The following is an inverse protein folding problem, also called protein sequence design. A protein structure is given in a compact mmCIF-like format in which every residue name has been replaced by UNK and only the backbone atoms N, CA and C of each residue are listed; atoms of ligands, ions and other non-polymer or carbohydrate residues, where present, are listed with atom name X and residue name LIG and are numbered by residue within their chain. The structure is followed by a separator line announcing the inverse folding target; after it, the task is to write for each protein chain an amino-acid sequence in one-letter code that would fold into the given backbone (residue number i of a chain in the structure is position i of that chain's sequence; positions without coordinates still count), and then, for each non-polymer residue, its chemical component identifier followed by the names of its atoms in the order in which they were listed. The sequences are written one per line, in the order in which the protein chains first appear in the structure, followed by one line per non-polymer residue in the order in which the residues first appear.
data_IF_640753844028
#
_entry.id   IF_640753844028
#
_cell.length_a   1.000
_cell.length_b   1.000
_cell.length_c   1.000
_cell.angle_alpha   90.00
_cell.angle_beta   90.00
_cell.angle_gamma   90.00
#
_symmetry.space_group_name_H-M   'P 1'
#
loop_
_entity.id
_entity.type
_entity.pdbx_description
1 polymer ?
#
# COMPACT_ATOMS: atom_id res chain seq x y z
N UNK A 1 -16.74 13.07 -16.47
CA UNK A 1 -15.64 11.98 -16.02
C UNK A 1 -15.42 11.21 -15.18
N UNK A 2 -16.41 10.77 -14.41
CA UNK A 2 -16.55 9.81 -12.79
C UNK A 2 -16.04 8.52 -13.42
N UNK A 3 -16.67 7.77 -14.30
CA UNK A 3 -16.16 6.58 -14.46
C UNK A 3 -14.83 6.07 -15.22
N UNK A 4 -14.26 6.89 -16.03
CA UNK A 4 -12.82 6.80 -15.94
C UNK A 4 -12.05 6.53 -14.90
N UNK A 5 -12.23 7.85 -13.66
CA UNK A 5 -11.29 7.40 -12.56
C UNK A 5 -11.79 6.16 -11.68
N UNK A 6 -13.06 5.81 -12.01
CA UNK A 6 -13.42 4.78 -10.95
C UNK A 6 -12.20 3.93 -11.68
N UNK A 7 -12.16 3.53 -13.33
CA UNK A 7 -11.82 2.56 -14.02
C UNK A 7 -10.41 2.60 -13.78
N UNK A 8 -9.43 3.70 -13.29
CA UNK A 8 -8.25 3.53 -13.29
C UNK A 8 -7.75 3.28 -11.72
N UNK A 9 -8.30 3.58 -10.57
CA UNK A 9 -8.44 3.56 -9.55
C UNK A 9 -9.22 1.45 -9.34
N UNK A 10 -9.78 1.10 -9.74
CA UNK A 10 -10.03 -0.44 -10.14
C UNK A 10 -8.90 -1.16 -10.62
N UNK A 11 -8.15 -0.84 -11.85
CA UNK A 11 -7.31 -1.37 -12.24
C UNK A 11 -6.03 -1.19 -11.39
N UNK A 12 -5.66 0.10 -10.89
CA UNK A 12 -4.63 0.28 -9.92
C UNK A 12 -4.96 -0.93 -8.63
N UNK A 13 -5.76 -0.79 -7.98
CA UNK A 13 -6.06 -1.80 -7.12
C UNK A 13 -6.00 -3.11 -7.28
N UNK A 14 -6.75 -3.77 -9.07
CA UNK A 14 -6.19 -5.28 -8.78
C UNK A 14 -4.34 -5.46 -9.27
N UNK A 15 -3.78 -4.25 -9.47
CA UNK A 15 -1.86 -4.29 -9.61
C UNK A 15 -1.90 -4.24 -8.66
N UNK A 16 -2.54 -3.86 -7.71
CA UNK A 16 -1.77 -3.79 -6.01
C UNK A 16 -2.32 -4.64 -5.47
N UNK A 17 -3.23 -5.70 -5.18
CA UNK A 17 -3.60 -6.79 -5.06
C UNK A 17 -2.43 -7.91 -5.26
N UNK A 18 -2.30 -7.92 -6.88
CA UNK A 18 -1.90 -8.89 -7.42
C UNK A 18 -0.04 -8.96 -6.72
N UNK A 19 0.54 -7.81 -6.49
CA UNK A 19 1.65 -7.64 -6.32
C UNK A 19 1.70 -7.65 -4.33
N UNK A 20 0.58 -7.32 -3.97
CA UNK A 20 0.79 -7.46 -2.31
C UNK A 20 0.70 -8.56 -1.98
N UNK A 21 -0.27 -9.73 -2.44
CA UNK A 21 -0.32 -10.80 -2.41
C UNK A 21 0.33 -12.08 -3.47
N UNK A 22 1.02 -11.69 -4.32
CA UNK A 22 2.32 -12.41 -5.14
C UNK A 22 3.24 -12.59 -3.83
N UNK A 23 3.33 -14.24 -3.80
CA UNK A 23 4.58 -14.75 -2.72
C UNK A 23 6.02 -14.55 -2.38
N UNK A 24 6.05 -14.34 -3.67
CA UNK A 24 7.25 -13.90 -3.94
C UNK A 24 8.04 -12.82 -5.29
N UNK A 25 7.75 -11.47 -4.48
CA UNK A 25 7.65 -10.24 -5.16
C UNK A 25 9.36 -10.15 -6.03
N UNK A 26 10.46 -11.14 -5.63
CA UNK A 26 11.42 -10.92 -6.34
C UNK A 26 10.87 -11.64 -8.06
N UNK A 27 10.60 -12.80 -7.58
CA UNK A 27 10.19 -13.49 -9.17
C UNK A 27 9.22 -12.81 -9.93
N UNK A 28 7.89 -12.00 -9.44
CA UNK A 28 7.42 -11.07 -10.32
C UNK A 28 8.46 -9.78 -11.23
N UNK A 29 9.74 -9.56 -10.26
CA UNK A 29 9.95 -8.22 -10.40
C UNK A 29 11.51 -8.57 -11.55
N UNK A 30 11.89 -9.54 -11.58
CA UNK A 30 13.17 -10.18 -12.63
C UNK A 30 12.30 -11.44 -13.24
N UNK A 31 11.64 -12.00 -13.13
CA UNK A 31 10.88 -13.40 -14.20
C UNK A 31 9.10 -12.83 -14.61
N UNK A 32 8.79 -12.09 -14.18
CA UNK A 32 7.36 -11.59 -14.58
C UNK A 32 6.67 -12.76 -13.91
N UNK A 33 7.18 -13.48 -13.22
CA UNK A 33 5.81 -14.87 -12.58
C UNK A 33 5.30 -14.19 -11.39
N UNK A 34 3.85 -14.47 -11.35
CA UNK A 34 3.18 -14.17 -10.31
C UNK A 34 2.48 -15.93 -9.68
N UNK A 35 3.21 -15.90 -8.16
CA UNK A 35 3.15 -17.13 -7.61
C UNK A 35 2.33 -16.70 -6.39
N UNK A 36 1.35 -17.35 -6.08
CA UNK A 36 0.22 -17.46 -5.24
C UNK A 36 0.40 -18.83 -4.60
N UNK A 37 0.15 -18.79 -3.44
CA UNK A 37 0.45 -19.94 -2.05
C UNK A 37 -1.02 -19.35 -1.18
N UNK A 38 -1.35 -20.70 -0.65
CA UNK A 38 -2.13 -20.61 0.34
C UNK A 38 -1.64 -21.38 1.30
N UNK A 39 -1.55 -20.56 2.59
CA UNK A 39 -0.77 -21.20 3.85
C UNK A 39 -2.45 -21.11 5.03
N UNK A 40 -3.19 -21.91 4.99
CA UNK A 40 -4.20 -21.94 6.35
C UNK A 40 -3.83 -21.89 7.59
N UNK A 41 -2.32 -22.22 8.04
CA UNK A 41 -1.70 -21.89 9.08
C UNK A 41 -0.39 -21.13 9.03
N UNK A 42 -0.83 -19.85 8.86
CA UNK A 42 0.60 -18.78 8.47
C UNK A 42 1.18 -18.72 10.37
N UNK A 43 2.43 -18.51 9.89
CA UNK A 43 3.45 -17.87 11.39
C UNK A 43 3.68 -16.62 11.90
N UNK A 44 3.01 -15.97 12.49
CA UNK A 44 3.06 -14.73 13.01
C UNK A 44 4.00 -14.00 13.51
N UNK A 45 5.16 -15.32 13.95
CA UNK A 45 6.56 -15.10 14.70
C UNK A 45 7.16 -14.08 13.92
N UNK A 46 6.87 -13.38 12.53
CA UNK A 46 7.83 -12.17 12.47
C UNK A 46 7.15 -11.00 12.80
N UNK A 47 5.49 -11.14 12.83
CA UNK A 47 5.10 -9.67 12.96
C UNK A 47 5.25 -9.09 14.01
N UNK A 48 5.74 -9.66 15.31
CA UNK A 48 6.07 -8.37 16.53
C UNK A 48 7.38 -8.48 16.63
N UNK A 49 8.67 -9.21 15.48
CA UNK A 49 9.62 -9.30 15.68
C UNK A 49 10.19 -7.95 15.42
N UNK A 50 11.33 -7.13 16.28
CA UNK A 50 11.67 -5.89 16.13
C UNK A 50 12.50 -6.13 15.10
N UNK A 51 12.50 -5.65 13.84
CA UNK A 51 13.44 -5.26 12.39
C UNK A 51 14.12 -4.61 13.07
N UNK A 52 15.26 -5.14 12.98
CA UNK A 52 16.38 -3.93 13.24
C UNK A 52 16.44 -3.04 12.23
N UNK A 53 15.86 -2.40 12.06
CA UNK A 53 15.34 -1.41 10.90
C UNK A 53 16.60 -0.11 10.95
N UNK A 54 17.51 0.62 10.58
CA UNK A 54 18.01 1.51 10.00
C UNK A 54 17.59 1.69 9.31
N UNK A 55 17.13 2.98 9.37
CA UNK A 55 16.30 5.06 8.38
C UNK A 55 16.82 3.74 6.78
N UNK A 56 17.73 4.00 6.84
CA UNK A 56 18.99 3.31 5.67
C UNK A 56 18.23 2.57 4.82
N UNK A 57 17.92 0.92 5.80
CA UNK A 57 17.91 -0.07 5.28
C UNK A 57 16.08 -0.12 4.66
N UNK A 58 15.19 0.59 5.40
CA UNK A 58 13.91 0.73 4.93
C UNK A 58 14.09 1.65 3.65
N UNK A 59 14.72 2.59 3.04
CA UNK A 59 14.76 3.50 1.99
C UNK A 59 15.56 3.23 0.71
N UNK A 60 16.36 2.01 0.95
CA UNK A 60 17.16 1.54 0.53
C UNK A 60 16.62 -0.07 -0.51
N UNK A 61 15.67 -0.41 0.72
CA UNK A 61 14.50 -1.54 -0.03
C UNK A 61 14.06 -1.65 -0.71
N UNK A 62 13.65 -1.98 -1.98
CA UNK A 62 13.07 -1.68 -3.20
C UNK A 62 11.37 -1.87 -2.58
N UNK A 63 11.32 -3.52 -1.86
CA UNK A 63 9.83 -3.66 -1.62
C UNK A 63 9.28 -2.38 -0.37
N UNK A 64 10.20 -2.28 0.53
CA UNK A 64 9.45 -1.32 1.69
C UNK A 64 9.17 -0.09 0.76
N UNK A 65 9.79 0.25 0.35
CA UNK A 65 9.51 1.43 -0.70
C UNK A 65 8.17 1.30 -1.19
N UNK A 66 8.25 0.09 -2.05
CA UNK A 66 6.82 -0.12 -3.18
C UNK A 66 5.32 0.03 -2.14
N UNK A 67 5.80 -0.46 -1.07
CA UNK A 67 4.50 -0.09 0.09
C UNK A 67 4.14 1.42 0.60
N UNK A 68 5.15 2.14 0.85
CA UNK A 68 4.41 3.39 0.68
C UNK A 68 4.44 4.30 -1.01
N UNK A 69 4.83 3.79 -2.13
CA UNK A 69 4.00 4.35 -3.05
C UNK A 69 3.20 3.46 -3.98
N UNK A 70 3.17 2.85 -3.21
CA UNK A 70 1.85 1.76 -3.97
C UNK A 70 0.42 2.29 -3.29
N UNK A 71 0.36 2.81 -1.88
CA UNK A 71 -0.53 2.96 -0.70
C UNK A 71 -1.05 4.28 -1.13
N UNK A 72 0.04 4.73 -1.42
CA UNK A 72 -0.10 6.75 -2.24
C UNK A 72 -0.43 6.82 -3.02
N UNK A 73 -0.63 6.24 -4.48
CA UNK A 73 -0.77 5.98 -5.50
C UNK A 73 -2.45 5.79 -5.18
N UNK A 74 -2.62 4.54 -4.58
CA UNK A 74 -3.78 3.56 -4.54
C UNK A 74 -5.07 4.94 -3.29
N UNK A 75 -4.63 5.45 -2.71
CA UNK A 75 -4.89 7.06 -2.22
C UNK A 75 -5.46 7.88 -2.80
N UNK A 76 -4.31 8.48 -3.79
CA UNK A 76 -4.61 9.98 -4.42
C UNK A 76 -5.65 9.13 -5.61
N UNK A 77 -5.92 8.14 -6.22
CA UNK A 77 -6.80 7.92 -7.15
C UNK A 77 -8.11 7.54 -6.49
N UNK A 78 -8.25 6.78 -5.24
CA UNK A 78 -9.54 6.85 -4.46
C UNK A 78 -9.71 8.11 -4.02
N UNK A 79 -8.95 9.47 -4.00
CA UNK A 79 -9.57 10.72 -3.70
C UNK A 79 -9.92 11.14 -4.99
N UNK A 80 -9.57 10.87 -6.10
CA UNK A 80 -9.79 11.39 -7.67
C UNK A 80 -11.35 10.85 -7.68
N UNK A 81 -11.30 9.73 -7.29
CA UNK A 81 -12.96 9.01 -7.51
C UNK A 81 -13.41 9.24 -6.47
N UNK A 82 -13.73 9.13 -5.41
CA UNK A 82 -14.61 9.36 -4.38
C UNK A 82 -14.73 10.87 -3.72
N UNK A 83 -13.40 11.40 -3.86
CA UNK A 83 -13.72 12.61 -3.39
C UNK A 83 -12.81 12.96 -2.04
N UNK A 84 -12.18 13.83 -1.49
CA UNK A 84 -11.55 13.71 -0.13
C UNK A 84 -12.09 14.04 0.84
N UNK A 85 -12.80 12.86 1.57
CA UNK A 85 -13.13 12.79 2.83
C UNK A 85 -12.63 12.07 3.66
N UNK A 86 -13.18 12.38 5.26
CA UNK A 86 -12.24 11.50 6.36
C UNK A 86 -12.96 10.09 6.35
N UNK A 87 -14.27 9.53 6.26
CA UNK A 87 -14.55 8.41 5.81
C UNK A 87 -13.50 7.54 4.64
N UNK A 88 -13.22 8.07 3.92
CA UNK A 88 -12.45 7.90 2.70
C UNK A 88 -11.18 7.46 3.25
N UNK A 89 -10.53 8.01 3.62
CA UNK A 89 -9.27 7.92 4.52
C UNK A 89 -9.07 6.58 5.55
N UNK A 90 -10.49 7.42 6.56
CA UNK A 90 -10.55 5.48 7.57
C UNK A 90 -10.65 4.13 6.60
N UNK A 91 -11.47 4.71 5.79
CA UNK A 91 -11.47 2.85 5.03
C UNK A 91 -10.24 2.67 4.18
N UNK A 92 -9.74 3.09 3.40
CA UNK A 92 -8.37 3.41 3.35
C UNK A 92 -7.06 2.81 3.98
N UNK A 93 -7.31 3.60 5.47
CA UNK A 93 -6.37 3.02 6.24
C UNK A 93 -6.52 1.19 6.34
N UNK A 94 -7.90 1.22 7.24
CA UNK A 94 -8.46 0.03 7.36
C UNK A 94 -8.01 -1.13 6.53
N UNK A 95 -8.19 -0.69 5.04
CA UNK A 95 -8.06 -1.68 3.86
C UNK A 95 -6.86 -2.00 3.67
N UNK A 96 -5.45 -1.11 3.99
CA UNK A 96 -4.29 -1.71 3.42
C UNK A 96 -3.97 -2.30 4.82
N UNK A 97 -4.35 -1.83 5.96
CA UNK A 97 -4.12 -2.93 7.30
C UNK A 97 -4.71 -4.05 7.11
N UNK A 98 -5.71 -4.65 6.34
CA UNK A 98 -6.51 -5.62 6.29
C UNK A 98 -5.58 -6.35 5.19
N UNK A 99 -5.15 -5.47 3.88
CA UNK A 99 -4.17 -6.55 3.18
C UNK A 99 -3.08 -6.84 3.69
N UNK A 100 -2.32 -6.30 4.34
CA UNK A 100 -1.11 -6.33 4.86
C UNK A 100 -1.24 -7.62 5.95
N UNK A 101 -2.43 -7.76 7.07
CA UNK A 101 -2.50 -8.37 7.89
C UNK A 101 -2.86 -10.06 6.85
N UNK A 102 -3.70 -10.21 5.63
CA UNK A 102 -3.98 -11.20 4.47
C UNK A 102 -2.46 -11.75 3.98
N UNK A 103 -1.33 -11.37 3.87
CA UNK A 103 -0.36 -11.37 3.26
C UNK A 103 0.03 -12.84 3.95
N UNK A 104 0.08 -13.21 5.12
CA UNK A 104 0.88 -14.40 5.65
C UNK A 104 -0.20 -15.98 5.04
N UNK A 105 -1.62 -15.69 4.50
CA UNK A 105 -2.03 -16.29 4.13
C UNK A 105 -1.53 -16.76 2.93
N UNK A 106 -0.88 -15.27 2.11
CA UNK A 106 -0.13 -15.67 0.78
C UNK A 106 0.91 -16.59 0.66
N UNK A 107 2.08 -16.58 1.31
CA UNK A 107 2.84 -17.27 1.29
C UNK A 107 3.94 -15.96 1.67
N UNK A 108 3.69 -14.73 2.53
CA UNK A 108 4.51 -13.79 2.34
C UNK A 108 4.93 -13.89 3.95
N UNK A 109 6.32 -12.95 4.07
CA UNK A 109 5.78 -12.54 5.60
C UNK A 109 5.20 -10.92 5.85
N UNK A 110 4.67 -11.17 7.00
CA UNK A 110 4.06 -9.47 7.54
C UNK A 110 4.78 -8.81 8.95
N UNK A 111 5.23 -7.67 7.80
CA UNK A 111 5.84 -7.00 9.60
C UNK A 111 4.97 -6.38 9.98
N UNK A 112 5.11 -5.78 11.46
CA UNK A 112 4.46 -4.75 11.58
C UNK A 112 4.75 -3.47 11.55
N UNK A 113 6.03 -3.26 10.79
CA UNK A 113 6.30 -2.01 9.88
C UNK A 113 5.93 -1.68 8.20
N UNK A 114 5.30 -3.02 7.73
CA UNK A 114 5.02 -2.89 6.61
C UNK A 114 3.45 -2.01 6.50
N UNK A 115 2.53 -2.84 8.09
CA UNK A 115 1.15 -1.95 8.36
C UNK A 115 1.80 -0.20 8.33
N UNK A 116 3.12 0.43 8.87
CA UNK A 116 3.22 1.67 9.01
C UNK A 116 3.38 2.05 8.15
N UNK A 117 4.41 1.73 6.81
CA UNK A 117 4.58 1.90 5.71
C UNK A 117 2.97 2.01 5.02
N UNK A 118 2.98 1.00 4.81
CA UNK A 118 1.32 1.39 4.20
C UNK A 118 0.22 2.61 4.36
N UNK A 119 0.24 2.57 6.07
CA UNK A 119 -0.73 3.91 6.77
C UNK A 119 0.15 5.22 5.97
N UNK A 120 1.64 5.32 5.96
CA UNK A 120 2.19 6.67 5.46
C UNK A 120 1.84 6.64 3.96
N UNK A 121 1.94 5.45 3.41
CA UNK A 121 1.58 6.01 2.19
C UNK A 121 -0.01 6.78 1.80
N UNK A 122 -0.93 6.09 2.66
CA UNK A 122 -1.86 6.65 2.72
C UNK A 122 -2.03 8.39 3.66
N UNK A 123 -1.63 8.57 4.07
CA UNK A 123 -0.82 10.03 4.89
C UNK A 123 -0.20 11.04 3.66
N UNK A 124 0.76 10.01 3.44
CA UNK A 124 1.27 10.73 1.88
C UNK A 124 0.37 11.07 0.79
N UNK A 125 -0.27 10.49 0.48
CA UNK A 125 -1.46 10.70 -0.76
C UNK A 125 -2.92 11.58 -0.13
N UNK A 126 -2.99 11.35 1.22
CA UNK A 126 -4.09 12.62 1.76
C UNK A 126 -3.31 13.71 1.76
N UNK A 127 -2.00 14.06 2.28
CA UNK A 127 -1.44 15.56 2.26
C UNK A 127 -0.62 15.53 0.62
N UNK A 128 -0.66 15.00 -0.27
CA UNK A 128 -0.73 15.27 -1.52
C UNK A 128 -2.17 15.91 -2.29
N UNK A 129 -3.22 15.61 -1.86
CA UNK A 129 -4.40 15.95 -2.33
C UNK A 129 -4.88 17.22 -1.70
N UNK A 130 -4.45 17.49 -0.21
CA UNK A 130 -4.90 18.18 0.41
C UNK A 130 -3.86 19.56 -0.13
N UNK A 131 -2.82 19.16 -0.13
CA UNK A 131 -1.61 20.47 -1.06
C UNK A 131 -2.09 21.33 -2.16
N UNK A 132 -2.04 20.11 -3.02
CA UNK A 132 -3.21 20.58 -4.05
C UNK A 132 -4.10 21.16 -4.40
N UNK A 133 -5.03 21.19 -3.47
CA UNK A 133 -6.52 21.82 -3.24
C UNK A 133 -6.03 23.15 -2.67
N UNK A 134 -5.50 23.38 -1.32
CA UNK A 134 -4.82 24.08 -0.82
C UNK A 134 -4.00 25.04 -1.25
N UNK A 135 -3.08 24.88 -2.11
CA UNK A 135 -1.86 25.51 -3.17
C UNK A 135 -1.47 27.09 -2.84
N UNK A 136 -3.19 27.35 -3.47
CA UNK A 136 -2.90 29.06 -3.64
C UNK A 136 -2.92 29.87 -1.88
N UNK A 137 -3.55 28.80 -0.92
CA UNK A 137 -3.48 29.57 0.17
C UNK A 137 -2.14 29.54 1.06
N UNK A 138 -1.66 29.09 0.68
CA UNK A 138 0.31 28.25 1.30
C UNK A 138 1.24 29.46 0.72
N UNK A 139 0.59 29.65 -0.73
CA UNK A 139 1.93 30.49 -1.36
C UNK A 139 1.91 31.74 -1.28
N UNK A 140 0.54 32.50 -0.49
CA UNK A 140 0.49 34.01 0.14
C UNK A 140 0.70 34.24 1.68
#
# INVERSE_FOLDING_TARGET
MKWGRMLLFLLFLSLYLLAMWNANPFLLMREQELVFMWNETPSWRTFFEREDLRVIDVVTDPNKVSHILGTMTLSFLAFHWLGWRWKVITVLTVFVIFVEMVQPFFGRTAWFVDVFLNILGVGLGTFLVWYYRNRWEVVT
#
